data_IF_868602627748
#
_entry.id   IF_868602627748
#
_cell.length_a   1.000
_cell.length_b   1.000
_cell.length_c   1.000
_cell.angle_alpha   90.00
_cell.angle_beta   90.00
_cell.angle_gamma   90.00
#
_symmetry.space_group_name_H-M   'P 1'
#
loop_
_entity.id
_entity.type
_entity.pdbx_description
1 polymer ?
#
# COMPACT_ATOMS: atom_id res chain seq x y z
N UNK A 1 -5.68 -4.77 25.68
CA UNK A 1 -6.06 -5.27 24.04
C UNK A 1 -5.48 -5.06 22.92
N UNK A 2 -4.81 -5.89 21.82
CA UNK A 2 -4.30 -6.08 21.21
C UNK A 2 -4.59 -5.81 19.89
N UNK A 3 -6.46 -4.77 19.61
CA UNK A 3 -6.92 -5.46 18.68
C UNK A 3 -6.50 -3.80 17.80
N UNK A 4 -5.92 -2.94 17.90
CA UNK A 4 -5.52 -1.70 17.34
C UNK A 4 -4.35 -1.95 16.47
N UNK A 5 -3.09 -2.94 16.95
CA UNK A 5 -2.09 -3.42 16.77
C UNK A 5 -2.68 -4.35 15.36
N UNK A 6 -3.58 -5.66 15.93
CA UNK A 6 -3.45 -6.76 14.93
C UNK A 6 -4.07 -5.92 13.78
N UNK A 7 -5.21 -4.84 13.93
CA UNK A 7 -5.56 -4.10 12.68
C UNK A 7 -4.67 -3.16 11.84
N UNK A 8 -3.67 -2.46 12.51
CA UNK A 8 -2.64 -2.26 11.98
C UNK A 8 -1.76 -3.24 10.73
N UNK A 9 -1.50 -4.42 11.48
CA UNK A 9 -0.93 -5.26 10.92
C UNK A 9 -2.11 -5.61 9.14
N UNK A 10 -2.68 -5.85 10.07
CA UNK A 10 -3.58 -6.60 8.54
C UNK A 10 -3.74 -5.45 7.36
N UNK A 11 -4.11 -3.70 8.02
CA UNK A 11 -4.12 -3.23 7.26
C UNK A 11 -3.20 -2.78 6.50
N UNK A 12 -1.81 -3.03 6.71
CA UNK A 12 -0.65 -2.88 5.95
C UNK A 12 -0.53 -4.09 5.08
N UNK A 13 -0.80 -5.12 5.23
CA UNK A 13 -1.08 -6.59 4.46
C UNK A 13 -1.96 -6.24 3.62
N UNK A 14 -3.30 -5.81 3.45
CA UNK A 14 -3.81 -5.73 2.67
C UNK A 14 -3.31 -4.39 1.62
N UNK A 15 -2.84 -3.65 2.39
CA UNK A 15 -2.67 -2.23 1.08
C UNK A 15 -1.01 -3.08 0.52
N UNK A 16 -0.64 -3.80 0.92
CA UNK A 16 0.82 -3.92 0.26
C UNK A 16 0.14 -5.06 -1.13
N UNK A 17 -0.84 -5.88 -0.23
CA UNK A 17 -1.36 -6.39 -1.67
C UNK A 17 -1.92 -5.75 -2.66
N UNK A 18 -3.09 -4.43 -2.42
CA UNK A 18 -3.44 -3.50 -3.62
C UNK A 18 -1.98 -2.82 -3.89
N UNK A 19 -0.78 -2.59 -3.45
CA UNK A 19 -0.11 -2.04 -3.85
C UNK A 19 0.62 -2.94 -5.55
N UNK A 20 0.78 -4.51 -4.61
CA UNK A 20 1.15 -4.76 -5.60
C UNK A 20 0.13 -5.88 -7.29
N UNK A 21 -0.69 -5.39 -6.90
CA UNK A 21 -1.33 -5.81 -8.01
C UNK A 21 -2.27 -4.34 -9.04
N UNK A 22 -2.01 -3.29 -8.42
CA UNK A 22 -1.65 -1.95 -9.23
C UNK A 22 -0.59 -1.39 -9.80
N UNK A 23 0.77 -2.42 -9.44
CA UNK A 23 2.21 -2.59 -10.27
C UNK A 23 1.73 -3.48 -11.15
N UNK A 24 1.25 -4.57 -11.01
CA UNK A 24 0.77 -5.32 -12.10
C UNK A 24 0.03 -5.14 -13.06
N UNK A 25 -1.01 -4.49 -13.00
CA UNK A 25 -1.92 -3.82 -13.55
C UNK A 25 -1.10 -2.99 -14.43
N UNK A 26 -0.62 -1.62 -14.03
CA UNK A 26 0.10 -0.93 -14.70
C UNK A 26 1.54 -1.53 -15.63
N UNK A 27 1.88 -2.29 -15.21
CA UNK A 27 2.76 -2.95 -16.14
C UNK A 27 1.85 -3.74 -17.27
N UNK A 28 1.12 -4.07 -17.11
CA UNK A 28 0.39 -4.59 -18.68
C UNK A 28 -0.42 -3.99 -19.05
N UNK A 29 -1.16 -2.49 -18.62
CA UNK A 29 -1.75 -1.96 -19.34
C UNK A 29 -1.43 -0.13 -18.88
N UNK A 30 0.38 -0.32 -20.10
CA UNK A 30 0.67 0.83 -20.38
C UNK A 30 -0.12 2.14 -21.23
N UNK A 31 -1.07 1.43 -22.18
CA UNK A 31 -1.96 2.45 -22.71
C UNK A 31 -2.78 2.86 -21.99
N UNK A 32 -3.11 2.41 -21.21
CA UNK A 32 -4.85 2.60 -20.13
C UNK A 32 -4.57 4.57 -19.87
N UNK A 33 -6.13 4.79 -20.34
CA UNK A 33 -6.41 6.20 -20.45
C UNK A 33 -6.17 6.77 -19.23
N UNK A 34 -6.38 6.29 -17.99
CA UNK A 34 -5.94 6.82 -16.99
C UNK A 34 -4.44 6.20 -16.05
N UNK A 35 -4.11 6.04 -16.99
CA UNK A 35 -2.54 5.43 -16.37
C UNK A 35 -1.92 6.65 -15.70
N UNK A 36 -1.73 7.55 -16.12
CA UNK A 36 -0.76 8.68 -15.04
C UNK A 36 -2.14 8.73 -13.83
N UNK A 37 -3.18 9.06 -13.58
CA UNK A 37 -3.77 9.15 -12.46
C UNK A 37 -3.89 7.75 -11.48
N UNK A 38 -3.86 6.41 -12.02
CA UNK A 38 -3.50 5.45 -11.19
C UNK A 38 -1.97 5.16 -10.95
N UNK A 39 -1.00 6.09 -11.58
CA UNK A 39 0.48 6.10 -11.67
C UNK A 39 0.11 6.99 -10.15
N UNK A 40 -0.51 7.57 -10.28
CA UNK A 40 -0.33 8.30 -9.35
C UNK A 40 -0.95 7.88 -7.55
N UNK A 41 -2.13 7.12 -8.00
CA UNK A 41 -2.64 6.83 -7.03
C UNK A 41 -1.44 5.73 -6.51
N UNK A 42 -0.74 5.00 -6.72
CA UNK A 42 -0.36 3.91 -6.51
C UNK A 42 1.11 5.03 -5.62
N UNK A 43 1.36 5.71 -6.34
CA UNK A 43 2.37 6.93 -5.41
C UNK A 43 2.13 7.01 -3.94
N UNK A 44 0.80 7.33 -3.88
CA UNK A 44 0.36 7.83 -2.80
C UNK A 44 -0.28 6.18 -2.03
N UNK A 45 -0.54 5.28 -2.04
CA UNK A 45 -0.68 4.16 -1.40
C UNK A 45 0.66 3.32 -1.29
N UNK A 46 2.01 3.71 -2.10
CA UNK A 46 3.38 3.29 -1.45
C UNK A 46 3.54 4.15 -0.82
N UNK A 47 3.51 5.92 -0.20
CA UNK A 47 3.85 6.47 0.93
C UNK A 47 2.94 5.76 2.26
N UNK A 48 1.27 5.37 1.91
CA UNK A 48 0.75 5.02 3.06
C UNK A 48 1.70 3.91 3.71
N UNK A 49 2.20 3.05 3.07
CA UNK A 49 2.36 1.61 3.25
C UNK A 49 3.62 1.65 3.59
N UNK A 50 4.70 2.71 3.72
CA UNK A 50 5.53 3.41 4.38
C UNK A 50 5.67 3.64 5.36
N UNK A 51 4.59 4.84 5.68
CA UNK A 51 3.78 5.26 6.97
C UNK A 51 3.49 3.78 7.93
N UNK A 52 2.82 3.28 7.66
CA UNK A 52 2.11 1.90 8.45
C UNK A 52 3.60 0.92 8.56
N UNK A 53 4.70 0.76 8.09
CA UNK A 53 5.60 0.42 8.21
C UNK A 53 6.09 0.63 9.53
N UNK A 54 6.36 1.96 9.17
CA UNK A 54 7.12 3.49 10.23
C UNK A 54 6.94 3.13 11.93
N UNK A 55 5.09 2.98 11.69
CA UNK A 55 4.70 2.76 13.34
C UNK A 55 4.96 1.48 13.54
N UNK A 56 4.60 -0.07 12.52
CA UNK A 56 4.66 -1.10 13.50
C UNK A 56 5.96 -1.28 13.51
N UNK A 57 7.28 -0.70 12.86
CA UNK A 57 8.90 -0.84 13.79
C UNK A 57 8.90 0.15 15.12
N UNK A 58 7.95 0.92 15.03
CA UNK A 58 8.13 1.78 16.46
C UNK A 58 7.66 0.82 17.57
N UNK A 59 6.35 0.31 17.28
CA UNK A 59 6.23 -0.82 18.51
C UNK A 59 6.72 -1.77 18.74
N UNK A 60 7.79 -2.32 18.17
CA UNK A 60 8.86 -3.38 17.92
C UNK A 60 9.78 -2.94 19.21
N UNK A 61 9.83 -1.84 19.75
CA UNK A 61 10.91 -1.39 20.43
C UNK A 61 10.35 -1.28 22.32
#
# INVERSE_FOLDING_TARGET
MEDWKTRLIEERKELGEKVERLIKFLNENKECEDFNLLAEQLHYMTGYYEVLTKRLSKLDK
#
